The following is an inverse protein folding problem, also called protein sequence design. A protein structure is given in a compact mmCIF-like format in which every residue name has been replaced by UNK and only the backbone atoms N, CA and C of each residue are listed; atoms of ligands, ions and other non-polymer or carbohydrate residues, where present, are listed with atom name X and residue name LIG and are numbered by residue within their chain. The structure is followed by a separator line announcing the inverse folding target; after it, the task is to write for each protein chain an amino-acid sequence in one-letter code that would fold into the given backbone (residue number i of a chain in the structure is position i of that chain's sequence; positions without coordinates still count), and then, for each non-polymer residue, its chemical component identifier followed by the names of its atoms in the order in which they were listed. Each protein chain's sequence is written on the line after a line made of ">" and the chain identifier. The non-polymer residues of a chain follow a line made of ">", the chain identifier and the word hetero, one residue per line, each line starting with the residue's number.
data_IF_064666253873
#
_entry.id   IF_064666253873
#
_cell.length_a   1.000
_cell.length_b   1.000
_cell.length_c   1.000
_cell.angle_alpha   90.00
_cell.angle_beta   90.00
_cell.angle_gamma   90.00
#
_symmetry.space_group_name_H-M   'P 1'
#
loop_
_entity.id
_entity.type
_entity.pdbx_description
1 polymer ?
#
# COMPACT_ATOMS: atom_id res chain seq x y z
N UNK A 1 27.80 -24.16 -16.74
CA UNK A 1 27.95 -25.85 -17.01
C UNK A 1 26.11 -26.07 -17.51
N UNK A 2 25.90 -26.40 -18.96
CA UNK A 2 24.77 -26.82 -19.28
C UNK A 2 23.75 -28.10 -18.29
N UNK A 3 22.51 -27.65 -18.25
CA UNK A 3 21.93 -28.53 -17.46
C UNK A 3 21.51 -29.73 -18.42
N UNK A 4 22.02 -30.77 -18.02
CA UNK A 4 21.76 -32.03 -18.88
C UNK A 4 20.65 -32.52 -18.23
N UNK A 5 19.73 -32.12 -19.53
CA UNK A 5 17.90 -32.62 -19.56
C UNK A 5 17.88 -34.35 -18.99
N UNK A 6 17.05 -34.22 -18.12
CA UNK A 6 16.34 -36.21 -18.01
C UNK A 6 16.63 -36.94 -19.25
N UNK A 7 17.17 -38.29 -19.50
CA UNK A 7 16.71 -39.10 -20.32
C UNK A 7 15.25 -39.11 -20.49
N UNK A 8 14.65 -38.67 -19.62
CA UNK A 8 13.09 -38.75 -19.99
C UNK A 8 12.62 -37.23 -20.77
N UNK A 9 13.38 -36.17 -20.92
CA UNK A 9 12.97 -35.16 -21.25
C UNK A 9 13.38 -35.09 -22.71
N UNK A 10 14.55 -35.40 -22.61
CA UNK A 10 15.72 -36.44 -24.42
C UNK A 10 14.37 -37.01 -24.63
N UNK A 11 13.84 -38.06 -24.91
CA UNK A 11 12.76 -39.10 -25.33
C UNK A 11 11.73 -38.77 -25.78
N UNK A 12 11.09 -37.30 -24.83
CA UNK A 12 10.18 -36.92 -25.27
C UNK A 12 10.43 -35.88 -26.55
N UNK A 13 11.53 -35.29 -26.49
CA UNK A 13 11.87 -34.10 -27.33
C UNK A 13 12.33 -34.80 -28.66
N UNK A 14 12.64 -36.36 -28.50
CA UNK A 14 12.92 -37.32 -29.59
C UNK A 14 11.35 -37.68 -30.22
N UNK A 15 10.55 -37.71 -29.59
CA UNK A 15 9.22 -38.37 -29.86
C UNK A 15 8.44 -37.24 -30.84
N UNK A 16 8.53 -36.04 -30.37
CA UNK A 16 7.80 -34.93 -31.14
C UNK A 16 8.40 -34.50 -32.36
N UNK A 17 9.78 -34.64 -32.46
CA UNK A 17 10.94 -34.57 -33.58
C UNK A 17 10.65 -35.88 -34.54
N UNK A 18 10.42 -37.34 -34.15
CA UNK A 18 10.10 -38.09 -34.92
C UNK A 18 8.94 -38.12 -35.45
N UNK A 19 7.59 -37.79 -34.68
CA UNK A 19 6.12 -38.02 -35.68
C UNK A 19 5.85 -36.53 -36.44
N UNK A 20 5.96 -37.03 -37.35
CA UNK A 20 5.23 -36.13 -38.41
C UNK A 20 3.99 -35.65 -38.52
N UNK A 21 3.21 -36.20 -37.35
CA UNK A 21 2.14 -36.26 -36.38
C UNK A 21 1.98 -34.99 -35.98
N UNK A 22 0.91 -34.35 -36.39
CA UNK A 22 0.36 -32.91 -36.23
C UNK A 22 0.28 -32.69 -34.66
N UNK A 23 0.63 -32.08 -33.79
CA UNK A 23 1.07 -31.85 -32.60
C UNK A 23 -0.10 -32.02 -32.15
N UNK A 24 -0.85 -32.68 -31.82
CA UNK A 24 -2.32 -33.22 -31.27
C UNK A 24 -2.57 -31.88 -30.04
N UNK A 25 -2.87 -30.87 -30.04
CA UNK A 25 -3.61 -29.81 -28.55
C UNK A 25 -4.41 -30.95 -27.75
N UNK A 26 -3.96 -31.58 -27.54
CA UNK A 26 -4.13 -32.54 -26.44
C UNK A 26 -3.74 -32.54 -25.08
N UNK A 27 -3.93 -30.85 -24.67
CA UNK A 27 -3.14 -30.64 -23.13
C UNK A 27 -4.31 -28.66 -23.26
N UNK A 28 -5.59 -29.48 -23.74
CA UNK A 28 -6.36 -28.74 -22.63
C UNK A 28 -6.68 -28.99 -21.34
N UNK A 29 -5.91 -28.64 -20.11
CA UNK A 29 -5.86 -28.76 -19.39
C UNK A 29 -7.55 -28.16 -18.65
N UNK A 30 -8.32 -29.27 -18.26
CA UNK A 30 -9.97 -28.71 -18.14
C UNK A 30 -10.09 -27.29 -17.41
N UNK A 31 -10.33 -26.19 -18.49
CA UNK A 31 -10.38 -25.48 -17.53
C UNK A 31 -11.45 -25.39 -16.32
N UNK A 32 -11.16 -25.59 -15.21
CA UNK A 32 -12.21 -25.72 -14.14
C UNK A 32 -12.16 -24.09 -13.41
N UNK A 33 -13.87 -23.77 -13.95
CA UNK A 33 -14.12 -22.22 -13.96
C UNK A 33 -14.27 -22.47 -12.01
N UNK A 34 -14.26 -23.56 -11.25
CA UNK A 34 -13.63 -23.22 -9.99
C UNK A 34 -12.71 -23.20 -9.37
N UNK A 35 -11.58 -23.05 -10.23
CA UNK A 35 -10.14 -22.84 -9.96
C UNK A 35 -9.75 -21.73 -9.71
N UNK A 36 -10.89 -20.97 -10.31
CA UNK A 36 -10.75 -19.44 -11.57
C UNK A 36 -10.64 -18.66 -9.82
N UNK A 37 -9.65 -18.15 -9.02
CA UNK A 37 -9.60 -16.96 -8.00
C UNK A 37 -9.97 -15.69 -8.26
N UNK A 38 -10.34 -15.03 -8.07
CA UNK A 38 -11.00 -13.88 -8.80
C UNK A 38 -9.89 -12.64 -8.03
N UNK A 39 -8.56 -12.43 -8.85
CA UNK A 39 -7.33 -11.35 -8.36
C UNK A 39 -8.13 -10.38 -8.63
N UNK A 40 -8.52 -9.55 -7.25
CA UNK A 40 -8.77 -7.78 -7.15
C UNK A 40 -7.24 -6.91 -7.73
N UNK A 41 -6.62 -6.59 -9.09
CA UNK A 41 -5.36 -5.98 -9.06
C UNK A 41 -5.86 -4.57 -8.37
N UNK A 42 -7.19 -4.04 -7.79
CA UNK A 42 -6.75 -2.73 -7.26
C UNK A 42 -6.94 -3.10 -5.61
N UNK A 43 -7.23 -4.29 -4.98
CA UNK A 43 -7.07 -4.73 -4.03
C UNK A 43 -5.32 -4.78 -3.72
N UNK A 44 -4.55 -4.48 -4.52
CA UNK A 44 -3.21 -4.01 -4.45
C UNK A 44 -3.00 -2.96 -3.90
N UNK A 45 -3.04 -2.83 -2.18
CA UNK A 45 -2.86 -2.10 -1.55
C UNK A 45 -1.24 -1.71 -2.03
N UNK A 46 -1.05 -0.51 -3.00
CA UNK A 46 0.85 -0.19 -2.13
C UNK A 46 0.44 0.41 -1.15
N UNK A 47 0.30 -0.11 -0.27
CA UNK A 47 1.05 -0.12 1.13
C UNK A 47 2.52 -0.13 1.37
N UNK A 48 3.28 1.40 1.20
CA UNK A 48 4.45 1.10 1.45
C UNK A 48 4.34 0.64 3.28
N UNK A 49 4.05 -0.49 3.42
CA UNK A 49 4.60 -1.99 4.72
C UNK A 49 5.46 -1.24 5.63
N UNK A 50 6.29 -0.01 5.43
CA UNK A 50 7.22 0.54 5.91
C UNK A 50 6.93 1.50 7.08
N UNK A 51 7.64 1.39 8.31
CA UNK A 51 8.08 3.22 8.79
C UNK A 51 8.18 4.19 7.84
N UNK A 52 7.62 5.45 7.94
CA UNK A 52 8.14 6.31 7.45
C UNK A 52 9.34 7.70 8.04
N UNK A 53 10.49 6.94 8.62
CA UNK A 53 11.28 7.51 9.37
C UNK A 53 11.45 9.42 9.46
N UNK A 54 11.39 9.48 8.15
CA UNK A 54 11.70 10.54 7.74
C UNK A 54 10.50 11.55 8.41
N UNK A 55 9.44 11.13 7.85
CA UNK A 55 8.10 11.92 8.31
C UNK A 55 8.26 11.69 9.67
N UNK A 56 8.37 11.28 10.59
CA UNK A 56 8.41 10.53 12.21
C UNK A 56 9.13 11.99 12.38
N UNK A 57 10.62 12.04 12.03
CA UNK A 57 11.44 13.25 12.60
C UNK A 57 10.79 14.42 12.08
N UNK A 58 9.83 15.28 10.66
CA UNK A 58 9.34 15.93 10.85
C UNK A 58 8.45 16.39 11.30
N UNK A 59 7.43 15.15 11.82
CA UNK A 59 6.33 15.44 12.57
C UNK A 59 6.97 15.73 14.15
N UNK A 60 8.07 15.06 14.73
CA UNK A 60 8.58 15.24 15.90
C UNK A 60 9.17 16.82 15.90
N UNK A 61 9.57 17.20 14.40
CA UNK A 61 10.15 18.79 14.88
C UNK A 61 8.82 19.95 14.83
N UNK A 62 7.77 19.26 13.88
CA UNK A 62 6.57 20.10 13.71
C UNK A 62 5.59 20.36 15.38
N UNK A 63 5.68 19.34 16.04
CA UNK A 63 5.16 19.45 17.49
C UNK A 63 5.43 20.05 18.14
N UNK A 64 7.39 20.41 18.09
CA UNK A 64 7.66 21.12 19.24
C UNK A 64 7.78 22.65 18.67
N UNK A 65 8.07 23.26 17.04
CA UNK A 65 7.32 24.21 16.96
C UNK A 65 5.69 24.70 16.93
N UNK A 66 4.99 23.53 17.34
CA UNK A 66 3.34 24.03 17.03
C UNK A 66 3.06 24.06 18.91
N UNK A 67 3.67 23.12 19.75
CA UNK A 67 3.80 23.41 21.30
C UNK A 67 3.52 24.99 21.61
N UNK A 68 5.34 25.66 20.54
CA UNK A 68 6.11 26.59 21.23
C UNK A 68 4.32 28.23 20.99
N UNK A 69 4.23 28.03 19.47
CA UNK A 69 2.83 28.51 18.88
C UNK A 69 1.98 28.58 19.97
N UNK A 70 1.09 27.40 20.06
CA UNK A 70 0.31 27.27 20.65
C UNK A 70 0.30 27.53 22.13
N UNK A 71 1.06 27.31 22.83
CA UNK A 71 1.06 28.10 23.87
C UNK A 71 1.73 29.29 24.35
N UNK A 72 2.11 30.28 23.55
CA UNK A 72 2.16 31.30 23.33
C UNK A 72 1.15 31.83 23.03
N UNK A 73 0.54 31.65 21.94
CA UNK A 73 -0.77 31.96 21.76
C UNK A 73 -2.26 31.85 23.13
N UNK A 74 -2.39 30.82 23.49
CA UNK A 74 -3.38 30.29 24.85
C UNK A 74 -2.77 31.36 26.10
N UNK A 75 -1.39 31.45 26.15
CA UNK A 75 -0.71 31.90 27.74
C UNK A 75 -0.56 30.81 28.29
N UNK A 76 -0.59 29.20 28.26
CA UNK A 76 -0.51 28.53 29.16
C UNK A 76 0.40 27.33 28.49
N UNK A 77 1.15 26.68 29.19
CA UNK A 77 1.62 25.04 29.30
C UNK A 77 0.79 24.07 28.44
N UNK A 78 0.85 24.25 27.20
CA UNK A 78 0.03 22.94 26.29
C UNK A 78 1.31 21.68 26.28
N UNK A 79 0.95 20.51 26.15
CA UNK A 79 1.77 19.33 26.21
C UNK A 79 0.81 18.87 25.09
N UNK A 80 2.24 18.43 23.97
CA UNK A 80 1.58 17.75 22.93
C UNK A 80 3.01 16.82 22.23
N UNK A 81 2.73 15.86 21.93
CA UNK A 81 3.31 14.70 21.93
C UNK A 81 2.70 13.79 20.61
N UNK A 82 3.75 13.13 19.62
CA UNK A 82 3.32 12.49 18.54
C UNK A 82 3.02 11.20 18.84
N UNK A 83 2.23 10.51 18.55
CA UNK A 83 1.39 9.25 19.21
C UNK A 83 2.04 7.95 17.98
N UNK A 84 1.84 8.05 16.72
CA UNK A 84 2.30 7.28 15.39
C UNK A 84 2.24 7.67 14.13
N UNK A 85 2.88 7.40 12.93
CA UNK A 85 2.72 7.41 11.95
C UNK A 85 1.85 6.17 11.40
N UNK A 86 1.08 6.20 10.73
CA UNK A 86 0.05 5.14 10.40
C UNK A 86 -0.30 5.50 8.61
N UNK A 87 -0.54 4.98 7.58
CA UNK A 87 -1.16 4.52 6.62
C UNK A 87 -2.33 4.50 6.38
N UNK A 88 -3.51 4.96 6.51
CA UNK A 88 -5.15 4.73 6.00
C UNK A 88 -5.43 5.05 4.93
N UNK A 89 -6.51 4.29 4.44
CA UNK A 89 -7.44 4.89 3.10
C UNK A 89 -8.33 5.78 3.35
N UNK A 90 -8.32 7.14 2.95
CA UNK A 90 -8.64 8.41 3.32
C UNK A 90 -10.55 8.27 3.39
N UNK A 91 -11.14 7.18 2.83
CA UNK A 91 -12.70 6.74 3.35
C UNK A 91 -12.73 5.51 4.74
N UNK A 92 -11.67 5.40 5.03
CA UNK A 92 -11.97 4.61 6.23
C UNK A 92 -11.55 5.60 6.94
N UNK A 93 -10.59 6.44 7.04
CA UNK A 93 -10.52 7.33 8.02
C UNK A 93 -11.58 8.54 8.82
N UNK A 94 -12.21 9.12 7.25
CA UNK A 94 -13.20 9.66 7.32
C UNK A 94 -14.87 9.14 8.44
N UNK A 95 -15.08 8.00 8.54
CA UNK A 95 -15.34 7.23 9.29
C UNK A 95 -15.41 6.69 10.35
N UNK A 96 -13.89 7.07 11.17
CA UNK A 96 -13.71 6.99 12.52
C UNK A 96 -13.81 8.71 12.79
N UNK A 97 -13.94 9.25 12.46
CA UNK A 97 -14.26 11.11 13.15
C UNK A 97 -15.24 10.71 13.85
N UNK A 98 -15.58 11.37 14.76
CA UNK A 98 -16.72 11.40 15.58
C UNK A 98 -17.83 12.72 14.95
N UNK A 99 -19.06 13.11 15.00
CA UNK A 99 -19.41 14.52 15.05
C UNK A 99 -20.10 14.76 16.13
N UNK A 100 -19.84 16.22 16.45
CA UNK A 100 -18.94 17.13 15.34
C UNK A 100 -17.59 17.22 15.51
N UNK A 101 -16.81 17.23 14.16
CA UNK A 101 -15.34 17.47 14.58
C UNK A 101 -15.13 18.86 13.18
N UNK A 102 -13.75 19.16 13.91
CA UNK A 102 -13.25 20.65 13.36
C UNK A 102 -12.16 19.91 12.09
N UNK A 103 -12.69 20.16 10.73
CA UNK A 103 -11.91 19.90 9.67
C UNK A 103 -11.23 20.95 8.43
N UNK A 104 -9.93 20.90 8.78
CA UNK A 104 -9.35 22.06 7.92
C UNK A 104 -8.39 21.63 6.66
N UNK A 105 -8.68 21.72 5.56
CA UNK A 105 -8.14 21.15 4.34
C UNK A 105 -7.52 22.53 4.08
N UNK A 106 -5.96 22.52 3.83
CA UNK A 106 -4.96 23.52 3.19
C UNK A 106 -4.26 23.15 2.09
N UNK A 107 -3.53 23.71 1.55
CA UNK A 107 -2.60 23.18 0.49
C UNK A 107 -1.10 23.50 1.02
N UNK A 108 -0.17 22.49 0.93
CA UNK A 108 1.26 22.70 1.42
C UNK A 108 2.47 22.79 0.27
N UNK A 109 2.51 24.04 -0.89
CA UNK A 109 2.98 24.31 -2.22
C UNK A 109 4.59 23.85 -1.59
N UNK A 110 5.87 23.16 -2.33
CA UNK A 110 5.16 22.64 -3.75
C UNK A 110 4.39 20.98 -3.77
N UNK A 111 4.09 20.71 -2.68
CA UNK A 111 3.75 19.43 -2.49
C UNK A 111 2.14 19.11 -3.42
N UNK A 112 2.33 18.40 -4.33
CA UNK A 112 0.52 17.94 -5.36
C UNK A 112 -0.67 17.74 -4.11
N UNK A 113 -1.72 17.90 -4.31
CA UNK A 113 -2.64 18.20 -3.67
C UNK A 113 -2.98 19.04 -2.28
N UNK A 114 -4.00 18.32 -1.40
CA UNK A 114 -4.26 19.08 0.16
C UNK A 114 -3.98 17.93 0.83
N UNK A 115 -3.59 19.01 2.32
CA UNK A 115 -3.62 18.43 3.11
C UNK A 115 -4.43 18.43 3.88
N UNK A 116 -5.40 17.20 4.83
CA UNK A 116 -5.98 17.67 5.95
C UNK A 116 -5.57 17.81 7.73
N UNK A 117 -6.30 19.13 8.34
CA UNK A 117 -5.78 18.57 9.72
C UNK A 117 -7.05 18.58 9.94
N UNK A 118 -7.43 17.72 11.43
CA UNK A 118 -8.67 17.62 12.03
C UNK A 118 -8.39 18.13 13.16
N UNK A 119 -9.31 18.44 13.90
CA UNK A 119 -9.49 18.97 15.68
C UNK A 119 -10.70 17.89 16.44
N UNK A 120 -10.67 16.98 16.88
CA UNK A 120 -11.39 16.23 17.66
C UNK A 120 -11.87 16.87 18.63
N UNK A 121 -13.36 16.65 18.88
CA UNK A 121 -13.92 17.78 20.07
C UNK A 121 -13.75 17.12 21.34
N UNK A 122 -13.18 15.80 21.46
CA UNK A 122 -12.97 15.10 23.20
C UNK A 122 -11.38 15.03 23.31
#
# INVERSE_FOLDING_TARGET
>A
MGSVLSQEEVDALLQGVTSDEEVSEEDEDEYNPEEVVSFDLTAQDRIIRGRMPTLEIIHDRFVRLFRLTVSNALRRVVDISVRSTELIKFGEYIKTLPVPTSMNLFRMTPLRGNALMVFETR
#
